data_IF_613803104110
#
_entry.id   IF_613803104110
#
_cell.length_a   1.000
_cell.length_b   1.000
_cell.length_c   1.000
_cell.angle_alpha   90.00
_cell.angle_beta   90.00
_cell.angle_gamma   90.00
#
_symmetry.space_group_name_H-M   'P 1'
#
loop_
_entity.id
_entity.type
_entity.pdbx_description
1 polymer ?
#
# COMPACT_ATOMS: atom_id res chain seq x y z
N UNK A 1 17.18 -3.62 -2.45
CA UNK A 1 16.23 -4.23 -2.32
C UNK A 1 15.18 -2.99 -2.35
N UNK A 2 14.09 -3.34 -3.57
CA UNK A 2 12.55 -2.60 -4.00
C UNK A 2 12.23 -2.77 -2.81
N UNK A 3 11.30 -1.21 -2.93
CA UNK A 3 10.09 -0.86 -1.97
C UNK A 3 9.42 -1.82 -1.58
N UNK A 4 8.38 -2.62 -2.65
CA UNK A 4 7.59 -3.30 -2.50
C UNK A 4 8.06 -4.66 -1.89
N UNK A 5 9.51 -5.23 -2.06
CA UNK A 5 9.84 -6.53 -1.74
C UNK A 5 9.87 -5.86 0.20
N UNK A 6 10.31 -4.52 0.67
CA UNK A 6 10.11 -4.36 1.71
C UNK A 6 9.12 -4.58 2.59
N UNK A 7 7.67 -4.20 1.55
CA UNK A 7 6.26 -3.89 1.83
C UNK A 7 6.13 -5.45 1.94
N UNK A 8 6.69 -6.39 1.25
CA UNK A 8 5.77 -7.91 1.45
C UNK A 8 6.79 -8.06 2.89
N UNK A 9 8.20 -8.12 3.05
CA UNK A 9 8.47 -8.29 4.23
C UNK A 9 7.72 -7.91 5.48
N UNK A 10 7.75 -6.38 5.61
CA UNK A 10 6.94 -5.93 6.82
C UNK A 10 5.37 -6.61 6.69
N UNK A 11 4.89 -7.09 5.79
CA UNK A 11 3.61 -7.36 6.22
C UNK A 11 3.61 -8.86 6.80
N UNK A 12 4.75 -9.64 6.08
CA UNK A 12 5.37 -11.19 7.12
C UNK A 12 5.31 -10.78 8.93
N UNK A 13 5.97 -9.66 8.19
CA UNK A 13 6.11 -9.49 10.32
C UNK A 13 5.17 -9.09 10.73
N UNK A 14 4.41 -8.44 10.03
CA UNK A 14 3.28 -8.04 10.93
C UNK A 14 1.87 -9.16 11.14
N UNK A 15 1.94 -9.66 10.40
CA UNK A 15 1.15 -11.04 10.40
C UNK A 15 1.54 -12.21 11.73
N UNK A 16 3.17 -12.26 12.01
CA UNK A 16 3.74 -13.15 12.80
C UNK A 16 3.55 -12.22 14.14
N UNK A 17 3.32 -11.13 14.17
CA UNK A 17 3.07 -9.71 15.52
C UNK A 17 1.52 -9.74 15.45
N UNK A 18 0.65 -10.25 14.92
CA UNK A 18 -0.48 -10.24 14.84
C UNK A 18 -1.11 -9.01 15.11
N UNK A 19 -0.19 -7.64 13.90
CA UNK A 19 -0.52 -6.78 14.03
C UNK A 19 -1.76 -5.83 12.88
N UNK A 20 -2.96 -6.47 13.03
CA UNK A 20 -4.07 -6.70 12.04
C UNK A 20 -4.21 -4.86 11.17
N UNK A 21 -3.70 -4.00 11.89
CA UNK A 21 -3.64 -2.45 11.52
C UNK A 21 -3.07 -2.48 9.94
N UNK A 22 -1.95 -3.03 10.72
CA UNK A 22 -0.25 -3.17 9.96
C UNK A 22 -0.65 -3.46 8.75
N UNK A 23 -0.96 -4.89 8.83
CA UNK A 23 -1.66 -5.85 7.54
C UNK A 23 -2.33 -5.36 7.00
N UNK A 24 -3.39 -4.63 7.28
CA UNK A 24 -4.37 -3.88 6.44
C UNK A 24 -3.64 -2.84 5.36
N UNK A 25 -2.93 -2.03 6.21
CA UNK A 25 -2.26 -1.31 5.00
C UNK A 25 -1.33 -1.79 4.07
N UNK A 26 -0.60 -2.64 4.54
CA UNK A 26 0.12 -3.31 3.42
C UNK A 26 -0.66 -3.94 2.49
N UNK A 27 -1.70 -4.50 2.48
CA UNK A 27 -2.64 -5.42 2.26
C UNK A 27 -2.78 -4.14 0.51
N UNK A 28 -3.45 -3.43 1.31
CA UNK A 28 -3.94 -2.04 0.15
C UNK A 28 -2.56 -1.72 -0.41
N UNK A 29 -1.41 -1.62 0.25
CA UNK A 29 -0.40 -0.96 -0.37
C UNK A 29 -0.04 -2.42 -2.09
N UNK A 30 0.04 -3.58 -1.83
CA UNK A 30 0.49 -4.36 -2.40
C UNK A 30 -0.51 -4.77 -3.07
N UNK A 31 -1.98 -4.57 -3.06
CA UNK A 31 -2.93 -4.38 -4.10
C UNK A 31 -2.88 -3.35 -5.23
N UNK A 32 -2.52 -2.07 -4.43
CA UNK A 32 -1.84 -0.77 -5.39
C UNK A 32 -0.73 -1.19 -6.31
N UNK A 33 0.04 -1.88 -5.88
CA UNK A 33 1.75 -2.28 -6.61
C UNK A 33 1.00 -3.21 -7.98
N UNK A 34 -0.09 -4.97 -7.20
CA UNK A 34 -0.56 -5.04 -8.43
C UNK A 34 -0.93 -4.70 -9.61
N UNK A 35 -1.85 -3.59 -9.10
CA UNK A 35 -3.13 -2.96 -9.96
C UNK A 35 -2.05 -2.45 -11.13
N UNK A 36 -0.61 -1.66 -10.38
CA UNK A 36 -0.06 -0.33 -11.31
C UNK A 36 0.48 -1.07 -12.45
N UNK A 37 1.16 -2.71 -11.89
CA UNK A 37 2.13 -3.93 -12.68
C UNK A 37 1.05 -4.14 -13.69
N UNK A 38 0.10 -4.41 -13.69
CA UNK A 38 -0.90 -4.65 -14.51
C UNK A 38 -1.05 -3.61 -15.65
N UNK A 39 -1.13 -3.35 -15.27
CA UNK A 39 -0.84 -1.44 -15.95
C UNK A 39 -0.05 -0.91 -16.75
N UNK A 40 1.09 -1.26 -16.36
CA UNK A 40 2.50 -0.76 -16.42
C UNK A 40 2.83 -1.86 -17.73
N UNK A 41 2.42 -3.18 -17.51
CA UNK A 41 2.52 -4.33 -18.82
C UNK A 41 1.57 -3.69 -19.99
N UNK A 42 0.74 -3.18 -19.95
CA UNK A 42 0.15 -2.52 -21.05
C UNK A 42 0.86 -1.47 -21.63
N UNK A 43 1.39 -0.67 -21.03
CA UNK A 43 2.31 0.61 -21.32
C UNK A 43 4.17 0.06 -21.79
N UNK A 44 4.49 -1.59 -21.58
CA UNK A 44 6.06 -1.57 -21.31
C UNK A 44 6.59 -1.01 -20.16
N UNK A 45 6.10 -0.82 -19.68
CA UNK A 45 7.21 -0.41 -18.19
C UNK A 45 6.79 -0.88 -17.12
N UNK A 46 7.98 -1.07 -16.26
CA UNK A 46 8.21 -1.44 -15.16
C UNK A 46 7.57 -0.21 -13.80
N UNK A 47 7.18 -1.05 -12.86
CA UNK A 47 6.99 -0.49 -11.62
C UNK A 47 8.10 -0.19 -10.73
N UNK A 48 8.53 0.99 -10.45
CA UNK A 48 9.94 1.13 -9.90
C UNK A 48 9.59 1.70 -8.40
N UNK A 49 10.76 1.77 -7.52
CA UNK A 49 10.32 2.76 -6.68
C UNK A 49 9.67 4.29 -6.38
N UNK A 50 9.76 4.78 -7.66
CA UNK A 50 9.62 6.36 -7.59
C UNK A 50 7.71 6.10 -8.07
N UNK A 51 7.29 5.05 -8.66
CA UNK A 51 6.00 4.65 -8.44
C UNK A 51 5.04 4.43 -7.55
N UNK A 52 6.38 3.46 -6.42
CA UNK A 52 6.13 3.03 -5.56
C UNK A 52 5.53 3.98 -4.29
N UNK A 53 6.71 5.29 -4.16
CA UNK A 53 6.52 5.81 -3.60
C UNK A 53 5.40 6.97 -3.70
N UNK A 54 5.00 6.98 -4.97
CA UNK A 54 3.48 7.63 -5.10
C UNK A 54 2.26 7.45 -5.04
N UNK A 55 2.54 5.94 -4.89
CA UNK A 55 1.23 4.89 -4.78
C UNK A 55 1.27 5.00 -3.24
N UNK A 56 1.88 5.31 -2.06
CA UNK A 56 2.19 5.35 -1.05
C UNK A 56 1.72 6.70 -0.04
N UNK A 57 2.28 7.86 -1.08
CA UNK A 57 2.00 8.99 -1.12
C UNK A 57 0.22 9.43 -0.95
N UNK A 58 0.00 8.73 -1.84
CA UNK A 58 -1.55 8.92 -2.49
C UNK A 58 -2.76 8.01 -1.30
N UNK A 59 -1.78 7.03 -0.82
CA UNK A 59 -2.80 5.76 -0.22
C UNK A 59 -2.52 6.70 1.68
N UNK A 60 -1.79 7.54 1.98
CA UNK A 60 -1.67 8.34 3.10
C UNK A 60 -2.72 9.30 2.86
N UNK A 61 -2.75 9.91 2.20
CA UNK A 61 -3.99 11.06 1.92
C UNK A 61 -5.35 10.34 1.81
N UNK A 62 -5.66 9.30 1.19
CA UNK A 62 -6.68 8.35 1.17
C UNK A 62 -7.13 7.78 2.38
N UNK A 63 -6.18 7.25 3.48
CA UNK A 63 -6.33 6.96 4.68
C UNK A 63 -6.83 8.56 5.50
N UNK A 64 -5.76 9.38 5.47
CA UNK A 64 -6.15 10.31 6.08
C UNK A 64 -7.27 10.98 6.07
N UNK A 65 -8.03 11.22 4.79
CA UNK A 65 -9.72 11.69 4.41
C UNK A 65 -10.16 10.67 4.97
N UNK A 66 -10.29 9.50 4.79
CA UNK A 66 -11.17 8.62 5.72
C UNK A 66 -11.63 8.97 7.47
N UNK A 67 -10.40 9.04 7.58
CA UNK A 67 -10.21 9.22 9.18
C UNK A 67 -10.64 10.60 9.70
N UNK A 68 -10.27 11.13 9.01
CA UNK A 68 -11.00 13.07 9.19
C UNK A 68 -12.33 12.99 8.68
N UNK A 69 -12.84 12.32 8.18
CA UNK A 69 -14.48 12.58 7.31
C UNK A 69 -15.65 11.03 7.72
N UNK A 70 -14.45 10.27 8.99
CA UNK A 70 -15.49 9.47 9.66
C UNK A 70 -16.01 10.07 10.81
N UNK A 71 -17.56 9.98 11.14
CA UNK A 71 -18.25 10.62 11.65
C UNK A 71 -18.05 9.80 13.12
N UNK A 72 -17.64 10.45 14.26
CA UNK A 72 -17.23 9.99 15.36
C UNK A 72 -16.57 9.04 15.66
N UNK A 73 -15.57 8.75 14.62
CA UNK A 73 -14.23 8.07 14.76
C UNK A 73 -15.03 6.84 14.68
N UNK A 74 -15.94 6.42 13.73
CA UNK A 74 -16.43 5.10 14.01
C UNK A 74 -16.07 4.55 12.58
N UNK A 75 -15.70 3.31 12.67
CA UNK A 75 -14.54 2.61 11.57
C UNK A 75 -15.42 1.05 10.73
#
# INVERSE_FOLDING_TARGET
IMIIEEIKQANVQAMKDKDVAARSIYSILMNKHLLATVESRTNGKEVDDTDMIRIIQKTIKTVRSWIRNSPNGIW
#
